data_IF_039686198928
#
_entry.id   IF_039686198928
#
_cell.length_a   1.000
_cell.length_b   1.000
_cell.length_c   1.000
_cell.angle_alpha   90.00
_cell.angle_beta   90.00
_cell.angle_gamma   90.00
#
_symmetry.space_group_name_H-M   'P 1'
#
loop_
_entity.id
_entity.type
_entity.pdbx_description
1 polymer ?
#
# COMPACT_ATOMS: atom_id res chain seq x y z
N UNK A 1 0.70 4.10 -29.22
CA UNK A 1 1.29 3.10 -29.59
C UNK A 1 2.33 2.46 -28.99
N UNK A 2 2.66 2.91 -27.26
CA UNK A 2 3.35 2.23 -27.22
C UNK A 2 3.45 1.48 -25.68
N UNK A 3 1.78 1.53 -25.91
CA UNK A 3 1.33 0.67 -24.57
C UNK A 3 0.79 -0.96 -25.05
N UNK A 4 1.26 -1.28 -26.02
CA UNK A 4 1.16 -3.12 -26.41
C UNK A 4 2.34 -3.82 -26.31
N UNK A 5 3.62 -3.37 -26.49
CA UNK A 5 4.86 -3.89 -26.29
C UNK A 5 5.26 -4.15 -24.90
N UNK A 6 4.79 -3.63 -23.80
CA UNK A 6 4.94 -3.86 -22.11
C UNK A 6 4.01 -5.40 -21.75
N UNK A 7 3.07 -5.08 -22.28
CA UNK A 7 2.64 -6.49 -21.87
C UNK A 7 2.84 -7.81 -22.04
N UNK A 8 3.30 -7.89 -23.65
CA UNK A 8 3.44 -9.14 -24.12
C UNK A 8 5.14 -9.43 -23.24
N UNK A 9 5.63 -8.12 -23.16
CA UNK A 9 7.10 -8.95 -22.60
C UNK A 9 6.88 -9.74 -21.15
N UNK A 10 5.96 -8.93 -20.34
CA UNK A 10 5.40 -9.21 -19.12
C UNK A 10 4.92 -10.66 -19.42
N UNK A 11 4.05 -10.85 -20.36
CA UNK A 11 3.28 -12.34 -20.13
C UNK A 11 3.96 -13.14 -20.56
N UNK A 12 5.29 -13.34 -21.09
CA UNK A 12 6.51 -14.28 -21.75
C UNK A 12 7.13 -14.38 -20.53
N UNK A 13 7.31 -13.62 -19.50
CA UNK A 13 8.02 -13.92 -18.20
C UNK A 13 7.84 -14.75 -17.35
N UNK A 14 6.31 -14.67 -17.63
CA UNK A 14 5.42 -15.56 -16.22
C UNK A 14 4.69 -16.95 -17.64
N UNK A 15 4.60 -17.15 -18.76
CA UNK A 15 4.67 -18.26 -19.22
C UNK A 15 6.14 -19.16 -19.26
N UNK A 16 7.10 -18.53 -18.96
CA UNK A 16 8.26 -19.93 -19.18
C UNK A 16 8.99 -20.70 -17.77
N UNK A 17 7.96 -20.77 -16.95
CA UNK A 17 7.97 -21.57 -15.73
C UNK A 17 7.34 -22.83 -15.66
N UNK A 18 7.14 -23.52 -16.39
CA UNK A 18 6.80 -25.30 -16.89
C UNK A 18 7.82 -26.08 -17.45
N UNK A 19 8.70 -26.56 -16.44
CA UNK A 19 8.98 -27.80 -16.45
C UNK A 19 8.83 -28.95 -15.68
N UNK A 20 7.74 -30.48 -16.74
CA UNK A 20 7.22 -31.16 -15.89
C UNK A 20 8.71 -32.24 -15.25
N UNK A 21 8.63 -32.14 -14.60
CA UNK A 21 9.81 -33.07 -13.25
C UNK A 21 9.05 -34.53 -13.48
N UNK A 22 9.49 -35.59 -14.04
CA UNK A 22 9.63 -37.10 -14.39
C UNK A 22 10.21 -37.24 -13.28
N UNK A 23 9.70 -37.93 -12.64
CA UNK A 23 9.82 -39.08 -10.98
C UNK A 23 9.99 -40.32 -12.13
N UNK A 24 11.57 -40.69 -12.06
CA UNK A 24 11.18 -42.50 -12.85
C UNK A 24 11.39 -43.30 -11.79
N UNK A 25 10.60 -44.02 -11.00
CA UNK A 25 10.75 -44.76 -10.15
C UNK A 25 11.55 -46.33 -11.01
N UNK A 26 12.61 -46.63 -10.42
CA UNK A 26 13.63 -47.97 -10.06
C UNK A 26 12.66 -49.19 -9.35
N UNK A 27 12.53 -49.63 -10.20
CA UNK A 27 12.03 -51.09 -9.23
C UNK A 27 13.06 -51.74 -9.00
N UNK A 28 13.08 -52.21 -7.80
CA UNK A 28 14.20 -52.97 -7.38
C UNK A 28 13.89 -54.41 -7.37
N UNK A 29 14.16 -55.24 -8.20
CA UNK A 29 13.35 -57.02 -7.94
C UNK A 29 14.68 -57.95 -6.84
N UNK A 30 14.35 -57.99 -5.92
CA UNK A 30 15.29 -58.81 -5.49
C UNK A 30 15.42 -60.56 -5.53
N UNK A 31 16.65 -60.97 -5.77
CA UNK A 31 16.10 -62.21 -5.92
C UNK A 31 16.98 -63.31 -5.28
N UNK A 32 16.83 -63.94 -4.23
CA UNK A 32 17.34 -64.60 -3.41
C UNK A 32 18.72 -65.20 -4.07
N UNK A 33 19.45 -65.84 -3.20
CA UNK A 33 20.53 -66.39 -3.30
C UNK A 33 21.84 -66.22 -4.03
N UNK A 34 22.81 -65.04 -3.15
CA UNK A 34 23.91 -64.62 -3.54
C UNK A 34 25.19 -64.15 -3.14
N UNK A 35 25.71 -64.13 -2.24
CA UNK A 35 26.63 -63.32 -1.36
C UNK A 35 27.61 -62.46 -2.61
N UNK A 36 26.76 -61.29 -2.69
CA UNK A 36 27.37 -60.07 -3.48
C UNK A 36 28.52 -59.18 -2.85
N UNK A 37 29.93 -59.31 -3.05
CA UNK A 37 31.14 -58.75 -2.34
C UNK A 37 30.37 -57.02 -3.31
N UNK A 38 29.69 -55.81 -3.08
CA UNK A 38 29.80 -55.01 -3.16
C UNK A 38 31.00 -54.02 -3.14
N UNK A 39 32.19 -53.83 -4.20
CA UNK A 39 32.88 -52.93 -4.48
C UNK A 39 32.96 -51.80 -4.39
N UNK A 40 32.30 -50.88 -3.34
CA UNK A 40 32.11 -49.06 -3.69
C UNK A 40 33.16 -48.61 -4.46
N UNK A 41 32.73 -48.40 -5.87
CA UNK A 41 33.49 -47.20 -6.70
C UNK A 41 33.18 -46.23 -6.39
N UNK A 42 33.62 -45.10 -5.77
CA UNK A 42 32.60 -44.05 -5.49
C UNK A 42 32.63 -43.55 -7.11
N UNK A 43 31.43 -42.84 -7.59
CA UNK A 43 31.05 -42.47 -8.27
C UNK A 43 31.89 -41.06 -8.58
N UNK A 44 32.48 -40.57 -9.79
CA UNK A 44 33.34 -39.21 -10.24
C UNK A 44 32.17 -38.06 -9.29
N UNK A 45 32.55 -37.35 -8.54
CA UNK A 45 31.42 -36.15 -8.29
C UNK A 45 31.76 -35.57 -9.51
N UNK A 46 30.64 -35.31 -10.47
CA UNK A 46 30.60 -34.01 -11.36
C UNK A 46 30.75 -32.85 -10.68
N UNK A 47 32.07 -31.93 -11.05
CA UNK A 47 32.11 -30.85 -10.76
C UNK A 47 30.46 -30.05 -10.36
N UNK A 48 30.21 -29.39 -9.62
CA UNK A 48 28.76 -28.92 -9.86
C UNK A 48 28.59 -27.69 -10.78
N UNK A 49 27.81 -28.48 -11.65
CA UNK A 49 27.67 -27.26 -12.85
C UNK A 49 26.86 -26.04 -12.56
N UNK A 50 27.51 -24.38 -13.22
CA UNK A 50 26.63 -23.87 -12.50
C UNK A 50 25.47 -23.49 -12.50
N UNK A 51 24.51 -23.30 -12.08
CA UNK A 51 22.83 -23.41 -12.61
C UNK A 51 22.47 -22.18 -13.33
N UNK A 52 21.60 -22.05 -14.33
CA UNK A 52 21.13 -20.98 -14.76
C UNK A 52 21.00 -20.37 -14.21
N UNK A 53 20.77 -18.74 -14.35
CA UNK A 53 20.60 -17.48 -13.48
C UNK A 53 19.44 -17.31 -12.65
N UNK A 54 18.58 -17.99 -13.86
CA UNK A 54 17.16 -17.64 -13.55
C UNK A 54 17.24 -18.94 -12.41
N UNK A 55 17.20 -20.10 -12.64
CA UNK A 55 17.14 -21.93 -11.73
C UNK A 55 17.87 -21.14 -10.09
N UNK A 56 18.96 -20.14 -9.91
CA UNK A 56 19.13 -19.75 -8.55
C UNK A 56 18.45 -18.82 -8.07
N UNK A 57 17.92 -17.87 -9.13
CA UNK A 57 16.13 -16.86 -8.43
C UNK A 57 15.36 -18.12 -8.18
N UNK A 58 14.97 -18.73 -8.93
CA UNK A 58 14.13 -19.79 -8.72
C UNK A 58 14.33 -20.92 -7.28
N UNK A 59 15.23 -20.73 -7.32
CA UNK A 59 16.14 -21.83 -6.07
C UNK A 59 15.98 -20.81 -4.49
N UNK A 60 16.59 -19.65 -5.03
CA UNK A 60 16.45 -18.82 -3.98
C UNK A 60 15.00 -18.85 -3.25
N UNK A 61 14.00 -18.35 -4.55
CA UNK A 61 12.89 -18.19 -3.75
C UNK A 61 12.30 -19.28 -3.08
N UNK A 62 12.51 -20.64 -3.71
CA UNK A 62 12.42 -21.84 -3.24
C UNK A 62 12.50 -22.45 -1.70
N UNK A 63 13.52 -22.04 -1.36
CA UNK A 63 14.46 -22.31 -0.28
C UNK A 63 13.86 -21.63 0.85
N UNK A 64 13.49 -20.54 0.42
CA UNK A 64 12.72 -19.34 1.56
C UNK A 64 11.87 -19.68 2.95
N UNK A 65 11.36 -21.01 2.73
CA UNK A 65 10.45 -21.59 3.01
C UNK A 65 10.71 -22.11 5.01
N UNK A 66 12.28 -22.25 4.28
CA UNK A 66 12.96 -22.97 5.76
C UNK A 66 13.20 -22.10 6.98
N UNK A 67 12.64 -22.40 7.66
CA UNK A 67 13.40 -21.33 9.42
C UNK A 67 14.71 -21.50 9.57
N UNK A 68 15.68 -20.63 9.46
CA UNK A 68 17.04 -20.49 9.46
C UNK A 68 17.31 -20.04 10.71
N UNK A 69 16.37 -19.40 12.17
CA UNK A 69 16.29 -18.52 12.82
C UNK A 69 17.36 -19.18 13.95
N UNK A 70 17.59 -20.17 14.09
CA UNK A 70 18.02 -21.17 14.93
C UNK A 70 19.67 -21.47 14.83
N UNK A 71 20.12 -21.18 13.08
CA UNK A 71 21.18 -21.21 13.01
C UNK A 71 21.82 -20.26 12.91
N UNK A 72 21.45 -18.83 11.82
CA UNK A 72 22.32 -17.73 11.65
C UNK A 72 21.24 -16.71 12.53
N UNK A 73 22.50 -15.56 13.06
CA UNK A 73 22.08 -14.52 14.10
C UNK A 73 20.77 -13.58 12.73
N UNK A 74 20.42 -13.60 11.72
CA UNK A 74 19.81 -12.87 11.04
C UNK A 74 19.28 -13.96 9.73
N UNK A 75 18.53 -14.58 9.52
CA UNK A 75 18.20 -14.69 8.37
C UNK A 75 17.21 -14.25 7.28
N UNK A 76 18.31 -13.09 6.29
CA UNK A 76 17.92 -12.44 5.36
C UNK A 76 17.27 -13.03 4.17
N UNK A 77 16.29 -11.98 3.49
CA UNK A 77 15.80 -12.19 2.30
C UNK A 77 15.73 -11.14 1.52
N UNK A 78 16.11 -11.09 -0.12
CA UNK A 78 15.89 -9.76 -0.87
C UNK A 78 14.81 -10.36 -1.78
N UNK A 79 13.80 -9.55 -1.81
CA UNK A 79 13.11 -9.24 -2.84
C UNK A 79 12.91 -7.99 -4.07
N UNK A 80 13.78 -8.10 -5.06
CA UNK A 80 13.02 -6.93 -6.15
C UNK A 80 11.81 -7.30 -6.77
N UNK A 81 11.54 -6.17 -6.78
CA UNK A 81 10.57 -6.39 -7.99
C UNK A 81 9.64 -4.74 -8.41
N UNK A 82 8.99 -5.20 -10.03
CA UNK A 82 8.80 -3.56 -10.71
C UNK A 82 7.22 -3.47 -9.60
N UNK A 83 7.14 -2.16 -9.85
CA UNK A 83 5.84 -2.05 -9.68
C UNK A 83 4.94 -0.70 -10.44
N UNK A 84 4.18 -0.40 -9.91
CA UNK A 84 3.52 0.44 -11.04
C UNK A 84 2.07 1.01 -10.55
N UNK A 85 1.82 2.11 -10.31
CA UNK A 85 0.43 2.74 -9.89
C UNK A 85 -0.33 3.94 -11.07
N UNK A 86 -0.93 4.22 -10.90
CA UNK A 86 -1.35 5.17 -12.06
C UNK A 86 -0.78 6.64 -11.33
N UNK A 87 -0.74 6.95 -9.86
CA UNK A 87 -0.64 8.16 -9.17
C UNK A 87 0.94 8.16 -9.15
N UNK A 88 1.86 7.40 -9.41
CA UNK A 88 3.15 7.71 -9.15
C UNK A 88 3.90 7.01 -10.77
N UNK A 89 3.47 5.94 -11.71
CA UNK A 89 3.95 5.92 -12.89
C UNK A 89 4.84 4.42 -12.72
N UNK A 90 5.69 3.97 -13.42
CA UNK A 90 6.47 2.88 -13.40
C UNK A 90 7.90 3.04 -12.39
N UNK A 91 8.10 1.61 -11.50
CA UNK A 91 8.83 1.75 -10.58
C UNK A 91 9.53 0.74 -10.55
N UNK A 92 10.76 0.62 -10.00
CA UNK A 92 11.60 -0.22 -8.95
C UNK A 92 11.62 -0.23 -7.86
N UNK A 93 11.20 -1.55 -7.01
CA UNK A 93 11.50 -1.44 -5.63
C UNK A 93 12.09 -2.60 -5.48
N UNK A 94 12.18 -2.62 -3.89
CA UNK A 94 13.26 -4.19 -3.19
C UNK A 94 12.51 -3.48 -1.55
N UNK A 95 12.57 -5.18 -1.13
CA UNK A 95 12.36 -5.32 0.34
C UNK A 95 13.62 -6.52 0.69
N UNK A 96 13.99 -6.15 1.61
CA UNK A 96 14.95 -7.07 2.35
C UNK A 96 14.58 -7.24 3.65
N UNK A 97 14.13 -8.34 4.30
CA UNK A 97 13.19 -8.62 5.44
C UNK A 97 14.32 -9.84 6.20
N UNK A 98 14.76 -9.60 7.59
CA UNK A 98 15.43 -10.21 8.27
C UNK A 98 14.59 -10.63 8.99
N UNK A 99 14.84 -12.27 9.47
CA UNK A 99 14.41 -13.12 10.71
C UNK A 99 15.25 -13.00 11.77
N UNK A 100 14.84 -13.31 12.87
CA UNK A 100 15.91 -13.47 14.10
C UNK A 100 14.93 -13.67 15.34
N UNK A 101 15.89 -14.55 15.96
CA UNK A 101 15.66 -14.91 17.48
C UNK A 101 16.17 -14.16 18.58
N UNK A 102 15.46 -13.41 19.64
CA UNK A 102 16.04 -12.90 20.57
C UNK A 102 17.01 -13.45 21.51
N UNK A 103 15.83 -14.23 21.66
CA UNK A 103 16.56 -15.99 22.46
C UNK A 103 16.41 -17.12 21.42
N UNK A 104 18.01 -17.40 21.25
CA UNK A 104 17.77 -19.17 20.57
C UNK A 104 17.19 -20.09 21.14
N UNK A 105 17.53 -20.16 22.37
CA UNK A 105 16.50 -21.22 23.26
C UNK A 105 15.32 -21.43 23.34
N UNK A 106 14.80 -20.36 23.34
CA UNK A 106 13.04 -20.44 22.71
C UNK A 106 12.69 -20.65 21.83
N UNK A 107 12.20 -22.19 22.11
CA UNK A 107 11.26 -22.36 20.51
C UNK A 107 10.06 -22.38 20.75
N UNK A 108 8.84 -21.75 21.32
CA UNK A 108 8.19 -21.02 21.55
C UNK A 108 7.89 -19.92 21.43
N UNK A 109 8.68 -19.00 21.31
CA UNK A 109 8.66 -17.24 20.96
C UNK A 109 8.73 -17.37 19.25
N UNK A 110 7.47 -16.89 18.66
CA UNK A 110 8.06 -17.22 16.96
C UNK A 110 9.09 -15.64 16.59
N UNK A 111 9.79 -16.11 15.72
CA UNK A 111 11.18 -15.48 15.05
C UNK A 111 10.40 -13.78 15.22
N UNK A 112 11.26 -12.94 16.17
CA UNK A 112 11.34 -11.00 15.43
C UNK A 112 11.71 -11.45 13.94
N UNK A 113 10.91 -9.73 13.40
CA UNK A 113 11.36 -9.35 12.00
C UNK A 113 11.80 -7.95 11.88
N UNK A 114 12.56 -7.57 10.70
CA UNK A 114 13.09 -6.80 10.38
C UNK A 114 12.91 -6.56 9.00
N UNK A 115 12.45 -5.30 8.32
CA UNK A 115 12.15 -4.90 7.12
C UNK A 115 12.55 -3.93 7.00
N UNK A 116 13.14 -3.79 5.25
CA UNK A 116 13.33 -2.55 4.69
C UNK A 116 12.79 -2.52 3.67
N UNK A 117 12.18 -1.64 3.12
CA UNK A 117 11.69 -1.54 1.91
C UNK A 117 11.85 0.13 1.26
N UNK A 118 12.78 -0.11 -0.16
CA UNK A 118 12.49 0.93 -1.39
C UNK A 118 12.01 1.00 -2.40
N UNK A 119 11.14 2.32 -2.62
CA UNK A 119 10.73 2.19 -4.14
C UNK A 119 11.29 3.45 -5.10
N UNK A 120 11.53 3.43 -5.57
CA UNK A 120 11.85 4.54 -6.93
C UNK A 120 10.91 4.44 -8.30
N UNK A 121 10.38 5.87 -8.62
CA UNK A 121 9.79 5.44 -9.82
C UNK A 121 9.83 6.61 -10.80
N UNK A 122 9.46 6.45 -12.15
CA UNK A 122 9.60 7.62 -13.25
C UNK A 122 9.24 8.80 -13.04
N UNK A 123 7.61 9.02 -11.77
CA UNK A 123 7.77 10.48 -11.76
C UNK A 123 8.18 10.68 -10.40
N UNK A 124 9.70 10.57 -10.46
CA UNK A 124 10.41 10.95 -9.29
C UNK A 124 9.70 10.69 -7.52
N UNK A 125 8.93 9.56 -7.77
CA UNK A 125 8.48 9.58 -6.23
C UNK A 125 9.51 8.52 -5.32
N UNK A 126 10.07 8.49 -4.46
CA UNK A 126 11.22 7.86 -3.92
C UNK A 126 10.20 7.64 -2.42
N UNK A 127 10.20 6.30 -1.64
CA UNK A 127 9.69 6.31 -0.58
C UNK A 127 10.94 4.70 0.19
N UNK A 128 11.32 4.97 1.03
CA UNK A 128 11.71 4.10 1.90
C UNK A 128 11.44 4.41 2.92
N UNK A 129 10.95 2.90 3.23
CA UNK A 129 10.69 2.46 5.08
C UNK A 129 11.59 1.38 5.58
N UNK A 130 11.29 1.66 6.73
CA UNK A 130 12.27 0.37 7.86
C UNK A 130 10.82 0.10 8.77
N UNK A 131 10.91 -1.44 9.23
CA UNK A 131 9.85 -1.70 9.98
C UNK A 131 10.44 -3.20 10.63
N UNK A 132 10.16 -2.93 12.25
CA UNK A 132 10.35 -4.68 12.69
C UNK A 132 9.52 -4.73 14.17
N UNK A 133 9.43 -5.76 14.25
CA UNK A 133 8.57 -6.61 15.41
C UNK A 133 9.63 -7.49 16.31
N UNK A 134 9.77 -7.17 17.26
CA UNK A 134 10.15 -8.04 18.75
C UNK A 134 9.20 -8.57 19.23
N UNK A 135 9.61 -9.79 19.35
CA UNK A 135 8.64 -10.57 20.01
C UNK A 135 8.88 -11.34 21.55
N UNK A 136 8.57 -11.43 22.61
CA UNK A 136 8.71 -11.59 23.63
C UNK A 136 8.10 -12.12 24.19
N UNK A 137 8.79 -12.67 25.55
CA UNK A 137 7.37 -14.07 26.58
C UNK A 137 6.23 -14.77 25.69
N UNK A 138 7.05 -15.65 25.24
CA UNK A 138 5.87 -16.54 24.61
C UNK A 138 4.52 -15.79 23.77
N UNK A 139 5.54 -14.60 22.53
CA UNK A 139 4.39 -13.74 21.71
C UNK A 139 3.84 -13.07 22.43
N UNK A 140 3.61 -12.97 23.73
CA UNK A 140 2.57 -12.11 24.76
C UNK A 140 3.13 -10.84 24.45
N UNK A 141 4.31 -10.25 24.35
CA UNK A 141 4.69 -9.02 24.51
C UNK A 141 5.81 -8.72 22.94
N UNK A 142 5.14 -7.60 22.23
CA UNK A 142 5.76 -6.84 21.38
C UNK A 142 5.98 -5.88 21.03
N UNK A 143 7.51 -4.89 20.56
CA UNK A 143 7.92 -4.25 20.79
C UNK A 143 7.99 -3.98 19.16
N UNK A 144 6.92 -2.99 18.49
CA UNK A 144 7.22 -2.53 16.97
C UNK A 144 7.71 -1.11 16.48
N UNK A 145 8.14 -1.13 15.58
CA UNK A 145 8.91 0.27 15.43
C UNK A 145 8.81 -0.06 13.75
N UNK A 146 8.33 1.14 13.64
CA UNK A 146 8.55 1.47 12.07
C UNK A 146 9.19 3.01 11.73
N UNK A 147 10.07 3.19 10.62
CA UNK A 147 10.36 4.89 10.17
C UNK A 147 9.69 4.79 8.46
N UNK A 148 10.13 5.78 7.42
CA UNK A 148 9.19 6.34 6.39
C UNK A 148 10.02 7.73 6.21
N UNK A 149 10.36 7.49 4.86
CA UNK A 149 10.88 8.79 3.83
C UNK A 149 10.15 8.47 2.96
N UNK A 150 9.63 9.91 2.45
CA UNK A 150 8.41 9.68 1.57
C UNK A 150 8.81 11.03 0.64
N UNK A 151 9.51 11.14 -0.65
CA UNK A 151 9.53 12.37 -1.92
C UNK A 151 8.27 12.02 -2.11
N UNK A 152 7.01 12.71 -2.43
CA UNK A 152 5.85 12.56 -3.55
C UNK A 152 5.74 13.94 -4.09
N UNK A 153 6.00 13.96 -5.59
CA UNK A 153 5.01 14.90 -6.39
C UNK A 153 3.70 14.08 -6.69
N UNK A 154 2.68 15.24 -6.07
CA UNK A 154 1.46 14.44 -6.16
C UNK A 154 0.70 15.59 -6.63
N UNK A 155 -0.65 16.09 -6.47
CA UNK A 155 -1.69 17.16 -6.49
C UNK A 155 -2.08 16.89 -4.94
N UNK A 156 -3.12 18.17 -4.93
CA UNK A 156 -3.89 18.52 -3.73
C UNK A 156 -5.19 19.24 -4.35
N UNK A 157 -6.26 18.55 -3.71
CA UNK A 157 -7.73 18.60 -4.71
C UNK A 157 -8.40 19.46 -2.83
N UNK A 158 -7.81 20.42 -2.07
CA UNK A 158 -8.08 20.48 -1.10
C UNK A 158 -8.95 20.14 0.13
N UNK A 159 -9.75 20.31 1.01
CA UNK A 159 -10.45 20.02 2.34
C UNK A 159 -11.91 19.60 2.05
N UNK A 160 -12.52 18.22 2.70
CA UNK A 160 -13.85 18.13 2.03
C UNK A 160 -14.10 16.92 0.92
N UNK A 161 -15.60 16.82 0.65
CA UNK A 161 -16.19 15.89 -0.25
C UNK A 161 -15.86 16.47 -1.47
N UNK A 162 -16.79 17.87 -1.28
CA UNK A 162 -16.85 19.11 -2.67
C UNK A 162 -15.93 19.17 -3.07
N UNK A 163 -14.80 19.42 -2.38
CA UNK A 163 -13.81 20.10 -2.71
C UNK A 163 -12.91 18.79 -4.17
N UNK A 164 -13.03 17.76 -3.03
CA UNK A 164 -12.56 16.17 -4.00
C UNK A 164 -13.33 15.99 -5.18
N UNK A 165 -15.11 16.49 -5.60
CA UNK A 165 -15.82 16.16 -6.65
C UNK A 165 -15.70 17.24 -7.79
N UNK A 166 -15.27 18.67 -7.32
CA UNK A 166 -15.05 19.72 -7.92
C UNK A 166 -13.99 19.74 -8.84
N UNK A 167 -12.86 18.38 -8.08
CA UNK A 167 -11.83 18.11 -9.36
C UNK A 167 -10.38 19.08 -9.45
N UNK A 168 -10.62 20.67 -8.82
CA UNK A 168 -9.72 21.27 -8.78
C UNK A 168 -8.49 20.55 -8.15
N UNK A 169 -7.42 20.78 -8.92
CA UNK A 169 -6.20 20.24 -8.31
C UNK A 169 -4.71 21.24 -8.56
N UNK A 170 -3.91 21.52 -7.41
CA UNK A 170 -2.77 22.02 -7.58
C UNK A 170 -1.45 21.09 -7.46
N UNK A 171 -0.59 21.36 -8.23
CA UNK A 171 0.82 20.61 -7.86
C UNK A 171 1.36 20.62 -6.58
N UNK A 172 1.51 19.42 -5.85
CA UNK A 172 2.65 19.77 -4.48
C UNK A 172 3.34 18.51 -4.72
N UNK A 173 4.73 18.72 -4.37
CA UNK A 173 5.83 17.87 -4.07
C UNK A 173 6.06 18.17 -2.41
N UNK A 174 5.66 16.74 -2.16
CA UNK A 174 5.40 16.83 -0.42
C UNK A 174 6.61 16.19 0.34
N UNK A 175 7.35 16.21 0.89
CA UNK A 175 8.33 15.57 1.81
C UNK A 175 8.27 15.02 3.01
N UNK A 176 7.88 14.03 3.49
CA UNK A 176 7.68 13.39 4.73
C UNK A 176 8.39 12.42 5.53
N UNK A 177 8.64 12.27 6.45
CA UNK A 177 9.33 11.53 7.71
C UNK A 177 8.77 10.98 8.77
N UNK A 178 8.71 9.63 8.94
CA UNK A 178 7.83 9.66 9.99
C UNK A 178 9.05 8.59 10.58
N UNK A 179 8.54 8.57 12.43
CA UNK A 179 8.43 7.24 13.22
C UNK A 179 8.05 7.06 13.92
N UNK A 180 7.33 5.79 14.25
CA UNK A 180 6.82 5.25 15.06
C UNK A 180 7.29 4.18 15.82
N UNK A 181 7.02 3.88 17.37
CA UNK A 181 7.34 3.11 17.94
C UNK A 181 5.95 2.82 18.80
N UNK A 182 5.70 1.39 19.04
CA UNK A 182 4.31 0.77 19.99
C UNK A 182 5.05 -0.41 21.08
N UNK A 183 4.33 -0.28 21.79
CA UNK A 183 4.36 -2.03 22.59
C UNK A 183 2.98 -2.23 22.90
N UNK A 184 2.81 -3.55 23.31
CA UNK A 184 1.43 -3.97 23.56
C UNK A 184 2.09 -5.60 24.07
N UNK A 185 0.74 -5.33 25.28
CA UNK A 185 0.98 -6.84 25.80
C UNK A 185 -0.57 -7.60 25.47
N UNK A 186 -0.33 -9.11 25.99
CA UNK A 186 -1.30 -9.73 25.66
C UNK A 186 -2.11 -9.35 27.06
N UNK A 187 -3.60 -9.67 27.40
CA UNK A 187 -4.14 -9.25 28.34
C UNK A 187 -4.72 -11.17 28.49
N UNK A 188 -5.55 -11.54 27.26
CA UNK A 188 -6.22 -12.82 27.40
C UNK A 188 -6.10 -13.26 26.13
N UNK A 189 -5.37 -14.65 25.93
CA UNK A 189 -5.24 -15.12 24.43
C UNK A 189 -4.67 -14.04 23.36
N UNK A 190 -5.50 -13.95 22.68
CA UNK A 190 -5.01 -13.38 21.59
C UNK A 190 -5.47 -11.47 21.76
N UNK A 191 -6.09 -11.13 22.32
CA UNK A 191 -6.53 -9.70 22.91
C UNK A 191 -5.26 -9.18 23.29
N UNK A 192 -4.79 -8.43 22.77
CA UNK A 192 -3.40 -6.93 23.26
C UNK A 192 -3.91 -6.07 23.06
N UNK A 193 -3.41 -4.73 24.38
CA UNK A 193 -3.52 -3.86 24.81
C UNK A 193 -2.22 -2.96 24.79
N UNK A 194 -2.01 -1.85 23.86
CA UNK A 194 -0.87 -1.04 23.89
C UNK A 194 -0.44 0.27 23.83
N UNK A 195 0.59 0.90 23.63
CA UNK A 195 0.76 2.34 23.67
C UNK A 195 1.36 2.75 22.44
N UNK A 196 1.26 3.97 22.04
CA UNK A 196 2.30 4.00 20.64
C UNK A 196 2.65 5.64 21.17
N UNK A 197 3.49 5.93 20.16
CA UNK A 197 4.49 7.25 20.17
C UNK A 197 4.75 7.39 18.94
N UNK A 198 5.32 8.83 18.40
CA UNK A 198 5.66 8.43 17.05
C UNK A 198 5.62 10.09 16.34
N UNK A 199 6.51 10.09 15.96
CA UNK A 199 7.24 11.78 14.98
C UNK A 199 6.52 11.57 13.43
N UNK A 200 5.69 12.75 12.72
CA UNK A 200 5.63 13.19 11.78
C UNK A 200 6.39 14.01 11.02
N UNK A 201 6.92 14.66 10.49
CA UNK A 201 7.18 15.84 9.33
C UNK A 201 6.86 15.71 7.89
N UNK A 202 6.17 16.65 8.23
CA UNK A 202 5.91 16.91 6.40
C UNK A 202 6.41 18.16 6.15
N UNK A 203 6.75 18.48 5.04
CA UNK A 203 7.08 19.92 3.76
C UNK A 203 6.31 19.79 2.71
N UNK A 204 6.06 20.60 2.03
CA UNK A 204 4.90 21.03 0.79
C UNK A 204 5.90 21.75 0.37
N UNK A 205 6.32 21.78 -1.20
CA UNK A 205 6.65 22.39 -1.80
C UNK A 205 5.41 22.94 -3.15
N UNK A 206 5.04 24.52 -3.18
CA UNK A 206 3.52 23.87 -4.02
C UNK A 206 4.30 25.32 -5.04
N UNK A 207 3.67 25.88 -5.91
CA UNK A 207 3.32 26.54 -7.31
C UNK A 207 1.88 26.96 -7.27
N UNK A 208 1.64 28.56 -7.45
CA UNK A 208 0.49 29.00 -8.23
C UNK A 208 0.74 28.90 -9.74
N UNK A 209 -0.46 28.62 -9.92
CA UNK A 209 -0.83 28.19 -11.84
C UNK A 209 -0.24 29.49 -12.46
N UNK A 210 -0.96 30.31 -11.50
CA UNK A 210 -1.23 31.75 -12.43
C UNK A 210 -2.31 32.07 -13.16
N UNK A 211 -3.29 31.19 -13.43
CA UNK A 211 -4.28 30.96 -14.57
C UNK A 211 -5.66 31.94 -14.18
N UNK A 212 -5.84 32.64 -13.49
CA UNK A 212 -6.19 33.92 -13.56
C UNK A 212 -5.88 34.77 -14.00
N UNK A 213 -4.32 35.53 -13.90
CA UNK A 213 -4.13 36.19 -14.90
C UNK A 213 -3.76 36.29 -15.70
N UNK A 214 -3.33 34.93 -16.26
CA UNK A 214 -3.47 34.26 -17.64
C UNK A 214 -4.43 34.14 -18.74
N UNK A 215 -5.47 33.74 -18.23
CA UNK A 215 -6.95 33.84 -18.60
C UNK A 215 -7.53 35.77 -19.00
N UNK A 216 -7.43 36.42 -18.19
CA UNK A 216 -7.35 38.03 -18.02
C UNK A 216 -6.40 38.60 -19.47
N UNK A 217 -5.10 37.87 -19.17
CA UNK A 217 -4.15 37.92 -20.56
C UNK A 217 -4.62 38.05 -21.43
N UNK A 218 -5.11 36.83 -21.37
CA UNK A 218 -6.04 36.57 -23.09
C UNK A 218 -6.96 37.31 -23.51
N UNK A 219 -8.02 37.64 -22.22
CA UNK A 219 -9.63 38.81 -22.69
C UNK A 219 -8.98 39.76 -23.17
N UNK A 220 -7.55 40.67 -22.31
CA UNK A 220 -7.42 42.05 -22.13
C UNK A 220 -6.26 42.20 -23.82
N UNK A 221 -6.33 40.80 -24.47
CA UNK A 221 -5.17 40.94 -25.68
C UNK A 221 -3.78 40.99 -25.11
N UNK A 222 -3.16 40.65 -23.86
CA UNK A 222 -2.14 40.17 -23.82
C UNK A 222 -1.35 39.01 -24.22
N UNK A 223 -2.17 38.26 -24.16
CA UNK A 223 -1.55 36.65 -24.34
C UNK A 223 -2.50 36.38 -25.97
N UNK A 224 -1.94 35.58 -26.49
CA UNK A 224 -2.62 34.73 -27.80
C UNK A 224 -3.31 33.20 -27.28
N UNK A 225 -4.89 33.46 -27.44
CA UNK A 225 -5.48 32.40 -27.31
C UNK A 225 -5.07 30.60 -27.49
N UNK A 226 -4.40 30.02 -26.78
CA UNK A 226 -3.65 28.69 -27.16
C UNK A 226 -4.70 27.78 -28.01
N UNK A 227 -4.39 26.52 -28.61
CA UNK A 227 -4.97 25.38 -28.61
C UNK A 227 -5.03 24.47 -27.78
N UNK A 228 -5.90 23.31 -27.99
CA UNK A 228 -5.84 22.38 -27.46
C UNK A 228 -6.71 23.11 -25.59
N UNK A 229 -6.17 22.11 -25.14
CA UNK A 229 -6.84 21.96 -23.74
C UNK A 229 -7.04 23.56 -22.52
N UNK A 230 -5.71 24.68 -22.56
CA UNK A 230 -5.72 25.77 -22.31
C UNK A 230 -6.56 26.97 -23.04
N UNK A 231 -6.74 26.62 -24.50
CA UNK A 231 -8.05 26.76 -24.95
C UNK A 231 -9.21 27.00 -25.01
N UNK A 232 -9.97 25.87 -24.89
CA UNK A 232 -10.74 24.84 -23.92
C UNK A 232 -11.16 25.61 -22.63
N UNK A 233 -10.05 25.93 -21.85
CA UNK A 233 -10.16 26.41 -20.35
C UNK A 233 -10.29 27.87 -20.67
N UNK A 234 -10.20 28.98 -21.55
CA UNK A 234 -10.26 29.58 -21.53
C UNK A 234 -12.00 30.05 -21.91
N UNK A 235 -12.52 28.95 -22.74
CA UNK A 235 -13.90 29.33 -23.38
C UNK A 235 -14.64 28.76 -22.63
N UNK A 236 -14.37 27.40 -21.43
CA UNK A 236 -15.03 27.57 -20.15
C UNK A 236 -15.36 28.26 -19.09
N UNK A 237 -13.85 29.57 -19.05
CA UNK A 237 -14.05 30.42 -18.17
C UNK A 237 -15.19 31.57 -18.74
N UNK A 238 -15.20 31.78 -20.23
CA UNK A 238 -15.93 32.74 -20.46
C UNK A 238 -17.43 32.22 -20.63
N UNK A 239 -17.71 30.74 -20.19
CA UNK A 239 -18.79 30.57 -20.11
C UNK A 239 -19.46 30.45 -18.58
N UNK A 240 -18.64 30.60 -17.72
CA UNK A 240 -18.45 30.51 -16.17
C UNK A 240 -18.86 29.38 -15.82
N UNK A 241 -18.18 28.17 -16.44
CA UNK A 241 -18.35 26.64 -15.78
C UNK A 241 -16.47 26.22 -15.65
N UNK A 242 -15.63 27.33 -15.62
CA UNK A 242 -14.57 26.97 -14.90
C UNK A 242 -13.86 28.27 -14.33
N UNK A 243 -13.93 28.04 -13.18
CA UNK A 243 -13.13 29.09 -11.87
C UNK A 243 -11.78 28.76 -11.55
N UNK A 244 -11.38 29.67 -12.29
CA UNK A 244 -9.64 29.59 -12.41
C UNK A 244 -8.80 30.26 -10.96
N UNK A 245 -9.88 30.78 -10.03
CA UNK A 245 -9.58 31.24 -8.53
C UNK A 245 -9.38 29.90 -8.03
N UNK A 246 -10.14 29.08 -8.01
CA UNK A 246 -10.41 27.51 -7.64
C UNK A 246 -9.16 26.39 -8.03
N UNK A 247 -8.03 26.70 -8.97
CA UNK A 247 -7.48 26.06 -9.61
C UNK A 247 -5.90 25.92 -8.39
N UNK A 248 -5.93 26.44 -7.07
CA UNK A 248 -4.76 26.73 -6.64
C UNK A 248 -5.39 25.96 -5.35
N UNK A 249 -6.12 25.04 -4.58
CA UNK A 249 -6.50 24.67 -3.57
C UNK A 249 -5.96 24.90 -2.66
N UNK A 250 -4.40 24.68 -2.69
CA UNK A 250 -3.74 24.39 -1.60
C UNK A 250 -3.43 26.01 -0.92
N UNK A 251 -2.94 26.58 -1.99
CA UNK A 251 -2.42 28.42 -1.59
C UNK A 251 -3.74 28.89 -1.42
N UNK A 252 -5.10 28.41 -1.81
CA UNK A 252 -6.24 28.91 -0.93
C UNK A 252 -6.41 28.50 0.51
N UNK A 253 -6.16 27.10 0.80
CA UNK A 253 -6.47 26.67 1.93
C UNK A 253 -5.41 27.30 3.18
N UNK A 254 -4.46 27.48 2.80
CA UNK A 254 -3.03 27.88 3.40
C UNK A 254 -3.50 29.33 4.11
N UNK A 255 -3.81 30.28 3.11
CA UNK A 255 -4.33 31.62 3.05
C UNK A 255 -5.40 31.34 3.99
N UNK A 256 -6.27 30.96 3.65
CA UNK A 256 -7.34 31.10 4.38
C UNK A 256 -7.65 30.42 6.25
N UNK A 257 -6.52 29.37 6.53
CA UNK A 257 -6.68 28.79 7.63
C UNK A 257 -5.15 29.48 8.17
N UNK A 258 -3.93 30.22 7.77
CA UNK A 258 -3.19 30.23 8.25
C UNK A 258 -2.24 28.70 8.84
N UNK A 259 -2.80 27.86 8.19
CA UNK A 259 -1.60 27.00 8.07
C UNK A 259 0.01 27.05 7.47
N UNK A 260 0.48 25.97 8.44
CA UNK A 260 1.89 25.88 7.36
C UNK A 260 1.89 24.61 6.74
N UNK A 261 2.90 25.21 5.14
CA UNK A 261 3.35 24.29 4.27
C UNK A 261 3.90 23.49 5.36
N UNK A 262 4.69 23.33 5.92
CA UNK A 262 5.95 22.82 6.79
C UNK A 262 4.89 22.62 8.22
N UNK A 263 5.24 20.81 8.65
CA UNK A 263 4.40 20.72 10.12
C UNK A 263 5.32 19.50 10.62
N UNK A 264 6.16 19.26 12.07
CA UNK A 264 6.55 18.71 12.98
C UNK A 264 5.25 18.24 13.28
N UNK A 265 4.62 16.87 13.73
CA UNK A 265 3.62 16.43 14.62
C UNK A 265 4.24 15.40 15.29
N UNK A 266 3.97 15.21 16.66
CA UNK A 266 4.55 14.26 17.75
C UNK A 266 2.92 13.57 18.28
N UNK A 267 2.40 11.98 18.58
CA UNK A 267 1.92 11.88 18.81
C UNK A 267 2.18 10.97 20.69
N UNK A 268 1.15 10.70 20.88
CA UNK A 268 1.15 9.04 22.42
C UNK A 268 -0.14 8.91 21.86
N UNK A 269 -0.05 7.50 22.07
CA UNK A 269 -1.36 6.78 21.85
C UNK A 269 -1.53 5.71 22.27
N UNK A 270 -2.95 5.36 22.56
CA UNK A 270 -2.98 3.82 23.26
C UNK A 270 -3.79 2.81 22.31
N UNK A 271 -3.79 1.82 22.36
CA UNK A 271 -4.28 0.77 21.28
C UNK A 271 -4.81 -0.94 22.02
N UNK A 272 -5.76 -1.33 21.45
CA UNK A 272 -6.47 -2.12 21.56
C UNK A 272 -6.33 -2.99 20.44
N UNK A 273 -5.48 -4.30 20.46
CA UNK A 273 -5.87 -5.09 19.27
C UNK A 273 -6.32 -6.90 19.40
N UNK A 274 -7.31 -7.07 18.89
CA UNK A 274 -7.78 -8.34 18.34
C UNK A 274 -7.53 -9.27 17.12
N UNK A 275 -6.54 -10.44 17.03
CA UNK A 275 -5.91 -11.15 15.55
C UNK A 275 -6.54 -12.41 16.14
N UNK A 276 -6.77 -13.10 15.12
CA UNK A 276 -7.70 -14.51 15.38
C UNK A 276 -6.92 -14.88 13.75
N UNK A 277 -6.37 -14.51 12.87
CA UNK A 277 -5.95 -14.76 11.43
C UNK A 277 -5.34 -15.89 11.45
N UNK A 278 -4.91 -16.96 10.45
CA UNK A 278 -4.42 -17.82 10.29
C UNK A 278 -3.11 -17.82 9.76
N UNK A 279 -2.71 -16.48 9.37
CA UNK A 279 -1.65 -15.71 8.65
C UNK A 279 -2.16 -14.36 8.39
N UNK A 280 -0.90 -13.44 8.74
CA UNK A 280 -0.66 -12.29 8.76
C UNK A 280 -0.89 -11.31 7.62
N UNK A 281 -0.15 -11.87 6.43
CA UNK A 281 -0.18 -11.68 5.28
C UNK A 281 -1.25 -11.85 3.86
N UNK A 282 -1.71 -13.14 4.17
CA UNK A 282 -2.73 -13.46 2.89
C UNK A 282 -3.68 -14.87 3.80
N UNK A 283 -4.28 -13.67 4.58
CA UNK A 283 -5.21 -15.03 5.76
C UNK A 283 -6.59 -15.05 4.77
N UNK A 284 -6.64 -16.40 5.41
CA UNK A 284 -7.68 -17.14 4.54
C UNK A 284 -9.08 -17.40 5.86
N UNK A 285 -8.52 -17.20 7.10
CA UNK A 285 -9.67 -17.02 8.24
C UNK A 285 -9.54 -16.60 9.38
N UNK A 286 -10.32 -16.28 9.52
CA UNK A 286 -10.41 -15.15 11.17
C UNK A 286 -10.58 -13.93 10.90
N UNK A 287 -10.18 -13.44 12.28
CA UNK A 287 -10.65 -11.59 12.52
C UNK A 287 -9.09 -11.02 13.01
N UNK A 288 -9.79 -10.00 12.37
CA UNK A 288 -8.70 -8.92 12.97
C UNK A 288 -9.37 -7.49 13.29
N UNK A 289 -9.36 -6.79 14.51
CA UNK A 289 -9.51 -5.52 15.13
C UNK A 289 -8.40 -5.08 15.57
N UNK A 290 -8.70 -3.55 14.80
CA UNK A 290 -7.24 -2.75 15.64
C UNK A 290 -8.53 -1.49 16.13
N UNK A 291 -8.19 -1.24 17.32
CA UNK A 291 -8.93 0.24 17.74
C UNK A 291 -7.16 1.38 18.38
N UNK A 292 -7.06 2.51 17.78
CA UNK A 292 -5.99 2.73 18.30
C UNK A 292 -6.94 4.70 18.46
N UNK A 293 -6.31 5.08 19.57
CA UNK A 293 -6.32 6.60 20.06
C UNK A 293 -5.11 7.27 20.25
N UNK A 294 -4.74 8.39 19.35
CA UNK A 294 -3.44 9.19 19.30
C UNK A 294 -3.74 10.96 20.21
N UNK A 295 -3.07 10.94 20.79
CA UNK A 295 -2.92 12.17 20.96
C UNK A 295 -1.68 13.04 20.86
N UNK A 296 -2.23 14.43 20.11
CA UNK A 296 -1.09 15.26 19.46
C UNK A 296 -1.02 16.64 19.93
N UNK A 297 -0.51 16.88 21.39
CA UNK A 297 -0.56 18.06 21.99
C UNK A 297 -0.22 18.87 21.37
N UNK A 298 -0.01 20.32 21.40
CA UNK A 298 0.83 21.58 21.05
C UNK A 298 1.99 21.63 21.45
N UNK A 299 2.38 21.38 22.81
CA UNK A 299 4.17 21.29 23.36
C UNK A 299 4.82 20.38 22.98
N UNK A 300 4.11 19.04 22.03
CA UNK A 300 5.14 17.98 21.99
C UNK A 300 5.72 18.15 20.67
N UNK A 301 5.43 18.91 19.98
CA UNK A 301 5.68 19.33 18.12
C UNK A 301 5.27 20.67 17.85
N UNK A 302 5.83 20.89 16.60
CA UNK A 302 5.66 21.83 16.02
C UNK A 302 3.82 22.21 15.42
N UNK A 303 2.82 21.43 16.46
CA UNK A 303 1.52 21.39 16.07
C UNK A 303 1.22 22.93 16.62
N UNK A 304 0.83 23.89 15.67
CA UNK A 304 0.07 25.13 16.35
C UNK A 304 -1.31 24.89 17.19
N UNK A 305 -1.88 23.59 17.12
CA UNK A 305 -3.28 23.28 17.14
C UNK A 305 -3.27 22.10 18.22
N UNK A 306 -3.60 21.26 19.38
CA UNK A 306 -4.02 20.17 20.27
C UNK A 306 -4.82 19.63 19.47
N UNK A 307 -4.95 18.34 18.37
CA UNK A 307 -5.88 17.16 17.75
C UNK A 307 -5.74 16.02 18.74
N UNK A 308 -6.78 15.56 18.81
CA UNK A 308 -6.91 13.34 18.98
C UNK A 308 -7.05 13.07 17.60
N UNK A 309 -6.42 11.74 17.58
CA UNK A 309 -6.80 10.97 16.04
C UNK A 309 -7.14 9.51 16.62
N UNK A 310 -8.81 8.80 16.30
CA UNK A 310 -8.65 8.05 16.28
C UNK A 310 -8.98 6.92 15.06
N UNK A 311 -8.36 5.83 14.90
CA UNK A 311 -8.50 4.73 13.99
C UNK A 311 -9.49 3.54 14.43
N UNK A 312 -10.16 3.12 13.70
CA UNK A 312 -10.61 1.42 13.70
C UNK A 312 -10.24 0.68 12.55
N UNK A 313 -9.76 -0.62 12.60
CA UNK A 313 -9.68 -1.28 11.60
C UNK A 313 -9.96 -2.74 12.11
N UNK A 314 -11.30 -3.26 10.78
CA UNK A 314 -12.06 -4.56 11.36
C UNK A 314 -11.61 -5.58 10.01
N UNK A 315 -11.04 -6.43 10.14
CA UNK A 315 -10.90 -7.22 8.89
C UNK A 315 -11.61 -8.61 9.40
N UNK A 316 -12.29 -9.45 8.53
CA UNK A 316 -12.93 -10.36 8.42
C UNK A 316 -12.61 -11.76 7.17
N UNK A 317 -11.95 -12.46 7.72
CA UNK A 317 -11.85 -13.78 6.63
C UNK A 317 -12.38 -14.84 6.67
N UNK A 318 -13.19 -15.61 5.58
CA UNK A 318 -13.72 -17.13 5.54
C UNK A 318 -13.59 -17.56 4.62
N UNK A 319 -13.40 -19.14 4.75
CA UNK A 319 -13.20 -19.73 3.28
C UNK A 319 -14.74 -19.83 2.89
N UNK A 320 -14.87 -19.81 1.62
CA UNK A 320 -16.18 -20.60 1.24
C UNK A 320 -16.62 -21.42 0.74
N UNK A 321 -15.48 -22.06 0.01
CA UNK A 321 -15.43 -23.09 -1.11
C UNK A 321 -13.83 -23.36 -1.23
N UNK A 322 -13.54 -24.72 -1.73
CA UNK A 322 -11.99 -24.83 -1.88
C UNK A 322 -11.43 -23.84 -3.07
N UNK A 323 -10.42 -23.29 -2.54
CA UNK A 323 -10.02 -21.81 -3.43
C UNK A 323 -10.29 -20.61 -3.05
N UNK A 324 -11.77 -20.99 -2.62
CA UNK A 324 -12.20 -19.12 -2.68
C UNK A 324 -12.27 -18.54 -0.86
N UNK A 325 -11.96 -17.61 -1.15
CA UNK A 325 -11.85 -16.69 0.24
C UNK A 325 -12.67 -15.21 0.26
N UNK A 326 -14.06 -15.21 1.21
CA UNK A 326 -14.23 -13.72 1.12
C UNK A 326 -13.54 -12.95 2.54
N UNK A 327 -12.92 -11.35 1.81
CA UNK A 327 -12.59 -11.31 2.74
C UNK A 327 -13.07 -9.86 2.61
N UNK A 328 -13.70 -9.54 3.94
CA UNK A 328 -14.22 -7.66 4.30
C UNK A 328 -13.25 -7.13 5.47
N UNK A 329 -12.80 -6.06 4.78
CA UNK A 329 -12.25 -4.76 5.45
C UNK A 329 -13.29 -3.58 5.75
N UNK A 330 -13.03 -3.03 6.68
CA UNK A 330 -13.68 -2.13 6.96
C UNK A 330 -12.87 -0.81 7.74
N UNK A 331 -13.22 -0.08 7.58
CA UNK A 331 -11.43 1.32 8.42
C UNK A 331 -12.67 2.60 8.64
N UNK A 332 -12.33 3.37 9.50
CA UNK A 332 -12.50 4.43 9.75
C UNK A 332 -11.66 4.83 10.44
N UNK A 333 -11.59 6.58 10.48
CA UNK A 333 -10.49 7.52 10.81
C UNK A 333 -10.97 8.91 10.93
N UNK A 334 -10.88 9.16 12.07
CA UNK A 334 -11.80 10.40 12.99
C UNK A 334 -10.55 11.24 13.40
N UNK A 335 -10.58 12.46 13.38
CA UNK A 335 -9.87 13.67 13.57
C UNK A 335 -10.48 14.55 14.59
N UNK A 336 -10.59 15.05 16.06
CA UNK A 336 -11.45 16.03 16.67
C UNK A 336 -9.95 16.97 17.11
N UNK A 337 -10.66 18.23 17.17
CA UNK A 337 -9.34 19.34 16.66
C UNK A 337 -9.36 19.90 15.14
N UNK A 338 -8.33 20.31 14.89
CA UNK A 338 -7.61 21.11 14.16
C UNK A 338 -6.55 20.62 13.91
N UNK A 339 -6.55 18.97 12.90
CA UNK A 339 -4.90 19.17 12.58
C UNK A 339 -4.95 19.79 11.22
N UNK A 340 -3.40 19.47 11.38
CA UNK A 340 -2.51 20.31 9.96
C UNK A 340 -2.96 19.19 9.02
N UNK A 341 -3.12 19.96 7.57
CA UNK A 341 -3.54 19.82 6.77
C UNK A 341 -3.34 18.03 5.51
N UNK A 342 -1.82 17.85 6.36
CA UNK A 342 -1.80 16.68 6.10
C UNK A 342 -2.26 15.36 6.42
N UNK A 343 -2.95 15.47 7.82
CA UNK A 343 -3.05 15.43 8.78
C UNK A 343 -4.50 14.72 8.81
N UNK A 344 -4.86 15.01 7.83
CA UNK A 344 -6.73 14.74 7.66
C UNK A 344 -6.42 13.13 6.82
N UNK A 345 -7.60 12.91 7.37
CA UNK A 345 -8.30 11.04 6.85
C UNK A 345 -8.27 10.98 4.85
N UNK A 346 -7.78 10.62 4.71
CA UNK A 346 -7.76 10.37 3.00
C UNK A 346 -7.91 9.03 2.39
N UNK A 347 -8.98 8.98 1.21
CA UNK A 347 -9.70 8.29 0.91
C UNK A 347 -8.88 7.83 -0.54
N UNK A 348 -8.78 6.58 -0.71
CA UNK A 348 -8.24 5.88 -2.01
C UNK A 348 -6.67 5.54 -1.88
N UNK A 349 -6.03 5.14 -2.73
CA UNK A 349 -4.43 4.52 -2.67
C UNK A 349 -5.11 3.17 -3.44
N UNK A 350 -3.84 2.49 -2.76
CA UNK A 350 -3.27 0.99 -3.21
C UNK A 350 -4.24 -0.04 -1.90
N UNK A 351 -4.69 0.20 -1.62
CA UNK A 351 -5.38 -0.86 -0.43
C UNK A 351 -7.11 -0.49 -0.33
N UNK A 352 -7.38 0.36 -0.43
CA UNK A 352 -9.02 0.69 0.15
C UNK A 352 -8.87 1.89 -1.29
N UNK A 353 -10.73 1.66 -2.01
CA UNK A 353 -11.24 2.74 -3.06
C UNK A 353 -10.27 2.52 -3.82
N UNK A 354 -9.60 1.81 -4.04
CA UNK A 354 -8.87 1.81 -5.50
C UNK A 354 -9.19 1.77 -6.57
N UNK A 355 -8.89 2.55 -7.26
CA UNK A 355 -9.34 3.85 -8.55
C UNK A 355 -9.70 5.14 -8.56
N UNK A 356 -9.12 5.61 -6.79
CA UNK A 356 -9.21 6.26 -6.53
C UNK A 356 -8.02 7.15 -6.20
N UNK A 357 -7.41 8.54 -6.64
CA UNK A 357 -5.93 9.22 -6.54
C UNK A 357 -6.19 9.42 -4.91
N UNK A 358 -5.14 8.40 -4.08
CA UNK A 358 -5.12 8.73 -2.77
C UNK A 358 -4.84 10.28 -2.24
N UNK A 359 -6.29 10.63 -1.41
CA UNK A 359 -5.89 11.83 -0.95
C UNK A 359 -6.50 13.12 -2.06
N UNK A 360 -7.66 12.77 -3.01
CA UNK A 360 -8.18 13.88 -3.83
C UNK A 360 -9.42 14.00 -2.67
N UNK A 361 -10.17 12.75 -2.13
CA UNK A 361 -10.66 13.13 -0.99
C UNK A 361 -9.94 13.07 0.57
N UNK A 362 -10.51 13.98 1.24
CA UNK A 362 -9.60 14.32 3.00
C UNK A 362 -10.78 15.26 3.33
N UNK A 363 -10.76 14.61 4.63
CA UNK A 363 -11.54 15.15 5.33
C UNK A 363 -11.09 14.96 7.41
N UNK A 364 -11.53 15.55 8.63
CA UNK A 364 -11.37 15.42 9.00
C UNK A 364 -12.25 13.87 9.90
N UNK A 365 -13.04 12.85 8.60
CA UNK A 365 -13.48 12.06 9.23
C UNK A 365 -13.59 10.99 8.03
N UNK A 366 -13.53 9.72 8.25
CA UNK A 366 -13.29 9.15 6.91
C UNK A 366 -13.79 7.26 7.46
N UNK A 367 -14.73 6.91 6.48
CA UNK A 367 -15.15 5.28 6.59
C UNK A 367 -14.75 4.87 5.48
N UNK A 368 -14.55 3.78 5.05
CA UNK A 368 -14.52 2.43 3.89
C UNK A 368 -14.41 1.27 4.41
N UNK A 369 -15.46 0.89 3.15
CA UNK A 369 -15.64 -0.80 3.54
C UNK A 369 -15.28 -1.22 1.92
N UNK A 370 -14.98 -2.62 2.19
CA UNK A 370 -14.80 -3.27 0.87
C UNK A 370 -14.73 -4.82 1.55
N UNK A 371 -15.51 -5.41 0.22
CA UNK A 371 -15.27 -6.48 0.48
C UNK A 371 -14.64 -7.56 -0.91
N UNK A 372 -14.04 -8.53 -0.64
CA UNK A 372 -12.83 -9.06 -1.74
C UNK A 372 -12.74 -10.80 -2.08
N UNK A 373 -13.85 -11.10 -3.06
CA UNK A 373 -13.50 -12.21 -3.53
C UNK A 373 -12.55 -12.93 -4.11
N UNK A 374 -11.54 -13.21 -3.29
CA UNK A 374 -10.21 -14.00 -3.62
C UNK A 374 -10.55 -15.70 -3.96
N UNK A 375 -9.79 -16.11 -5.62
CA UNK A 375 -10.37 -17.17 -5.65
C UNK A 375 -9.10 -17.96 -6.81
N UNK A 376 -8.39 -18.81 -5.77
CA UNK A 376 -7.23 -19.46 -6.13
C UNK A 376 -7.25 -20.84 -7.32
N UNK A 377 -6.90 -20.44 -8.69
CA UNK A 377 -7.81 -21.23 -9.84
C UNK A 377 -6.83 -22.28 -9.67
N UNK A 378 -5.46 -22.41 -9.95
CA UNK A 378 -4.57 -23.42 -10.62
C UNK A 378 -3.20 -22.73 -9.59
N UNK A 379 -2.73 -24.11 -8.95
CA UNK A 379 -1.46 -23.94 -8.53
C UNK A 379 -1.02 -22.71 -7.70
N UNK A 380 -0.43 -21.87 -8.43
CA UNK A 380 -0.10 -20.24 -7.85
C UNK A 380 -0.86 -19.38 -8.74
N UNK A 381 -2.00 -19.49 -9.10
CA UNK A 381 -2.71 -18.49 -9.75
C UNK A 381 -4.04 -18.25 -9.31
N UNK A 382 -4.13 -17.29 -9.12
CA UNK A 382 -5.50 -16.18 -8.34
C UNK A 382 -6.31 -15.25 -9.48
N UNK A 383 -7.43 -15.79 -9.18
CA UNK A 383 -8.00 -13.87 -9.40
C UNK A 383 -8.59 -13.70 -8.19
N UNK A 384 -9.00 -12.28 -7.95
CA UNK A 384 -9.91 -11.19 -7.21
C UNK A 384 -10.84 -10.36 -7.93
N UNK A 385 -11.67 -10.18 -7.05
CA UNK A 385 -12.80 -9.47 -7.74
C UNK A 385 -13.60 -8.59 -6.39
N UNK A 386 -13.41 -7.78 -6.35
CA UNK A 386 -14.07 -6.73 -5.17
C UNK A 386 -15.09 -5.42 -5.32
N UNK A 387 -15.76 -5.32 -4.33
CA UNK A 387 -16.68 -3.78 -4.44
C UNK A 387 -16.48 -3.31 -2.70
N UNK A 388 -16.07 -1.77 -2.79
CA UNK A 388 -16.01 -1.15 -1.75
C UNK A 388 -16.78 0.44 -1.53
N UNK A 389 -17.27 1.09 -0.76
CA UNK A 389 -17.91 2.37 -0.74
C UNK A 389 -16.90 2.68 0.51
N UNK A 390 -16.71 4.24 0.21
CA UNK A 390 -16.39 5.13 1.48
C UNK A 390 -16.88 6.81 1.53
N UNK A 391 -16.57 7.29 2.03
CA UNK A 391 -16.86 8.69 2.15
C UNK A 391 -15.98 9.14 3.42
N UNK A 392 -16.16 10.41 3.28
CA UNK A 392 -15.08 11.95 3.93
C UNK A 392 -16.40 12.52 4.17
N UNK A 393 -15.91 13.44 5.62
CA UNK A 393 -16.79 14.18 6.26
C UNK A 393 -16.30 14.78 7.43
N UNK A 394 -17.18 16.22 7.54
CA UNK A 394 -16.22 17.27 8.59
C UNK A 394 -16.12 18.64 8.47
N UNK A 395 -15.55 18.72 7.12
CA UNK A 395 -16.44 19.93 6.57
C UNK A 395 -17.74 20.37 6.25
N UNK A 396 -18.03 19.19 5.75
CA UNK A 396 -20.01 18.79 5.52
C UNK A 396 -20.41 17.78 6.39
N UNK A 397 -21.75 18.00 7.27
CA UNK A 397 -22.13 16.71 7.65
C UNK A 397 -22.21 15.42 6.70
N UNK A 398 -22.34 14.28 7.83
CA UNK A 398 -22.30 13.33 6.60
C UNK A 398 -23.57 12.95 5.92
N UNK A 399 -23.53 12.74 4.51
CA UNK A 399 -24.88 12.42 3.89
C UNK A 399 -25.08 11.05 2.93
N UNK A 400 -25.62 9.92 2.94
CA UNK A 400 -25.61 9.07 2.04
C UNK A 400 -25.58 9.26 0.63
N UNK A 401 -25.94 9.72 0.07
CA UNK A 401 -25.85 10.84 -1.66
C UNK A 401 -24.31 10.89 -1.62
N UNK A 402 -23.28 11.21 -0.91
CA UNK A 402 -22.04 11.35 -0.68
C UNK A 402 -20.82 10.48 -0.93
N UNK A 403 -21.57 9.25 -0.74
CA UNK A 403 -20.83 7.73 -0.52
C UNK A 403 -20.21 7.38 -2.01
N UNK A 404 -18.63 7.27 -1.98
CA UNK A 404 -18.07 6.63 -3.21
C UNK A 404 -17.91 5.50 -3.23
N UNK A 405 -18.33 5.11 -4.59
CA UNK A 405 -17.97 3.32 -4.67
C UNK A 405 -16.76 2.95 -5.68
N UNK A 406 -15.91 1.96 -5.45
CA UNK A 406 -15.03 1.30 -5.71
C UNK A 406 -15.55 -0.07 -5.79
N UNK A 407 -14.87 -0.62 -7.62
CA UNK A 407 -15.06 -2.04 -7.72
C UNK A 407 -13.95 -1.97 -9.07
N UNK A 408 -13.59 -3.12 -8.80
CA UNK A 408 -12.55 -4.25 -9.79
C UNK A 408 -11.72 -5.45 -9.82
N UNK A 409 -11.00 -5.73 -10.46
CA UNK A 409 -11.24 -7.19 -10.83
C UNK A 409 -9.35 -7.47 -10.24
N UNK A 410 -8.54 -8.37 -10.36
CA UNK A 410 -7.40 -8.58 -10.21
C UNK A 410 -6.83 -9.99 -10.33
N UNK A 411 -5.54 -9.88 -10.90
CA UNK A 411 -5.12 -11.64 -10.47
C UNK A 411 -4.19 -11.35 -9.66
N UNK A 412 -3.72 -12.69 -8.80
CA UNK A 412 -2.11 -13.02 -7.82
C UNK A 412 -1.84 -14.04 -8.39
N UNK A 413 -0.55 -13.96 -8.20
CA UNK A 413 0.64 -14.78 -8.04
C UNK A 413 1.78 -15.22 -6.91
N UNK A 414 1.32 -16.06 -6.46
CA UNK A 414 2.12 -16.62 -5.55
C UNK A 414 3.13 -17.22 -5.62
N UNK A 415 3.82 -16.43 -5.39
CA UNK A 415 5.65 -16.25 -5.55
C UNK A 415 6.18 -16.78 -4.43
N UNK A 416 5.50 -16.83 -3.40
CA UNK A 416 6.50 -17.55 -1.81
C UNK A 416 4.98 -17.98 -1.33
N UNK A 417 5.41 -19.13 -0.07
CA UNK A 417 4.48 -19.46 0.56
C UNK A 417 3.43 -18.31 1.20
N UNK A 418 2.10 -17.62 0.75
CA UNK A 418 1.44 -16.60 1.63
C UNK A 418 1.28 -15.55 1.11
N UNK A 419 2.87 -15.49 0.13
CA UNK A 419 2.93 -14.26 -0.55
C UNK A 419 2.78 -14.27 -1.93
N UNK A 420 1.63 -12.99 -2.14
CA UNK A 420 1.21 -12.61 -3.43
C UNK A 420 1.71 -11.36 -3.85
N UNK A 421 2.11 -11.72 -5.89
CA UNK A 421 2.48 -10.36 -6.32
C UNK A 421 0.81 -10.11 -6.85
N UNK A 422 -0.08 -8.90 -6.55
CA UNK A 422 -1.29 -8.66 -7.34
C UNK A 422 -0.92 -7.81 -8.46
N UNK A 423 -1.76 -7.69 -9.39
CA UNK A 423 -2.10 -6.64 -10.37
C UNK A 423 -3.93 -6.41 -10.33
N UNK A 424 -3.88 -5.55 -9.78
CA UNK A 424 -5.62 -4.65 -9.93
C UNK A 424 -5.99 -3.60 -10.61
N UNK A 425 -6.83 -3.71 -11.38
CA UNK A 425 -7.64 -2.83 -12.29
C UNK A 425 -9.07 -2.54 -11.65
N UNK A 426 -8.50 -0.68 -10.88
CA UNK A 426 -9.83 -0.45 -9.84
C UNK A 426 -10.73 0.81 -10.76
N UNK A 427 -11.98 1.20 -10.56
CA UNK A 427 -12.44 1.76 -10.92
C UNK A 427 -13.54 2.65 -10.17
N UNK A 428 -13.24 3.86 -9.99
CA UNK A 428 -14.45 4.78 -9.07
C UNK A 428 -15.46 5.69 -9.95
N UNK A 429 -15.85 6.56 -9.43
CA UNK A 429 -17.35 7.46 -9.77
C UNK A 429 -16.42 8.34 -11.20
N UNK A 430 -16.94 8.89 -12.13
CA UNK A 430 -17.24 9.86 -13.14
C UNK A 430 -16.76 11.04 -12.15
N UNK A 431 -15.58 11.99 -12.83
CA UNK A 431 -15.06 13.14 -12.25
C UNK A 431 -16.18 14.00 -12.36
N UNK A 432 -15.36 15.56 -12.45
CA UNK A 432 -15.55 16.65 -13.12
C UNK A 432 -15.90 17.28 -14.44
N UNK A 433 -17.42 16.94 -15.00
CA UNK A 433 -17.54 16.98 -16.50
C UNK A 433 -16.75 17.79 -16.54
N UNK A 434 -16.76 19.30 -16.64
CA UNK A 434 -16.31 20.62 -16.68
C UNK A 434 -15.23 20.57 -16.92
N UNK A 435 -14.15 19.85 -16.28
CA UNK A 435 -12.74 19.73 -16.18
C UNK A 435 -12.19 19.20 -17.18
N UNK A 436 -11.74 19.24 -18.49
CA UNK A 436 -10.88 18.33 -19.34
C UNK A 436 -10.40 17.43 -18.81
N UNK A 437 -9.41 17.84 -17.94
CA UNK A 437 -8.34 16.66 -17.36
C UNK A 437 -9.39 15.41 -16.13
N UNK A 438 -10.48 16.04 -15.89
CA UNK A 438 -11.27 15.33 -14.88
C UNK A 438 -13.14 14.42 -15.45
N UNK A 439 -12.50 14.64 -16.65
CA UNK A 439 -13.97 14.30 -17.30
C UNK A 439 -14.22 12.60 -17.30
N UNK A 440 -13.02 12.02 -17.00
CA UNK A 440 -12.88 10.16 -17.47
C UNK A 440 -13.62 9.58 -15.74
N UNK A 441 -13.88 8.52 -16.14
CA UNK A 441 -14.39 7.94 -14.61
C UNK A 441 -12.43 7.78 -14.11
N UNK A 442 -12.67 7.92 -12.61
CA UNK A 442 -11.28 8.03 -12.11
C UNK A 442 -11.31 5.85 -12.15
N UNK A 443 -9.93 5.90 -12.21
CA UNK A 443 -9.16 4.30 -12.73
C UNK A 443 -7.82 4.32 -12.02
N UNK A 444 -7.06 3.17 -11.48
CA UNK A 444 -6.14 2.70 -11.45
C UNK A 444 -5.61 1.56 -11.62
N UNK A 445 -4.54 1.38 -12.09
CA UNK A 445 -3.62 0.35 -12.44
C UNK A 445 -2.79 -0.56 -11.01
N UNK A 446 -2.43 -0.97 -10.52
CA UNK A 446 -1.37 -1.41 -9.49
C UNK A 446 -0.79 -3.05 -9.62
N UNK A 447 0.27 -2.20 -9.32
CA UNK A 447 1.29 -3.89 -9.48
C UNK A 447 1.78 -3.75 -8.14
N UNK A 448 1.90 -4.79 -6.96
CA UNK A 448 2.37 -4.86 -5.78
C UNK A 448 2.65 -6.40 -5.39
N UNK A 449 3.76 -6.46 -3.94
CA UNK A 449 3.68 -7.51 -3.78
C UNK A 449 3.72 -7.64 -2.16
N UNK A 450 1.74 -7.47 -2.24
CA UNK A 450 1.07 -7.57 -0.95
C UNK A 450 -0.23 -8.25 -1.65
N UNK A 451 -0.67 -8.11 -0.18
CA UNK A 451 -2.76 -8.00 -0.50
C UNK A 451 -2.90 -6.69 -0.06
N UNK A 452 -4.39 -6.44 -0.25
CA UNK A 452 -4.74 -5.22 0.01
C UNK A 452 -5.19 -4.95 1.38
N UNK A 453 -5.46 -5.93 2.31
CA UNK A 453 -5.81 -6.49 3.61
C UNK A 453 -5.45 -7.64 4.49
#
# INVERSE_FOLDING_TARGET
MVHRSALWALLILCAGAVCPGYAQESGIRVSDSDTIRYTYTPLPQEAPRKKPFLKRIVDYFGQSTTDRTFEKKIDWSIAPGPNYSSDVGFGIGFLLAGLYRLDRTDSVTAPSNVSIYGNFTTQKFVLLRFSGDNLFNHNRQRLSYSGAFVYFPGAFYGIGYEAGKEGYAQDLTTTMGTVNVSYCTSLAGRFYVGVSGGLNYTGAAYRSSGMTEYLEGIRDGRYEKPGGQRGELYDLWLEGRYLPEKQDPFSNYIAATGDRPNALNAHVGIFAQYDTRDVTFNASKGVFVKAEAKWYPEWLGNTRRTFGRFTLTFDFYQRLWKGAVLACDLYADATAGTPSWHMYAKMGGMERMRGYYEGRYRDKRLVEAQAELRQKIYRRHGVVAWIGGGQVWGTNRFRWSNTLCSFGCGYRFEFKNRMNIRLDYGWGNYGNPNLPWDRKRSSAFLFTASEAF
#
